data_IF_537102030997
#
_entry.id   IF_537102030997
#
_cell.length_a   1.000
_cell.length_b   1.000
_cell.length_c   1.000
_cell.angle_alpha   90.00
_cell.angle_beta   90.00
_cell.angle_gamma   90.00
#
_symmetry.space_group_name_H-M   'P 1'
#
loop_
_entity.id
_entity.type
_entity.pdbx_description
1 polymer ?
#
# COMPACT_ATOMS: atom_id res chain seq x y z
N UNK A 1 -8.23 37.27 16.90
CA UNK A 1 -8.16 36.12 16.20
C UNK A 1 -7.13 35.82 16.02
N UNK A 2 -6.34 34.83 16.72
CA UNK A 2 -4.89 34.55 16.82
C UNK A 2 -5.37 33.09 16.11
N UNK A 3 -5.57 33.07 14.73
CA UNK A 3 -5.95 31.78 14.52
C UNK A 3 -5.54 31.92 12.93
N UNK A 4 -4.72 30.91 12.09
CA UNK A 4 -4.09 29.96 11.40
C UNK A 4 -5.76 29.62 10.87
N UNK A 5 -6.49 29.58 9.47
CA UNK A 5 -7.64 29.06 9.38
C UNK A 5 -7.56 27.12 9.43
N UNK A 6 -8.70 26.64 9.79
CA UNK A 6 -9.21 25.58 10.13
C UNK A 6 -9.36 24.04 8.98
N UNK A 7 -8.94 24.46 7.63
CA UNK A 7 -8.77 24.18 6.63
C UNK A 7 -7.54 22.61 6.82
N UNK A 8 -7.80 21.86 5.55
CA UNK A 8 -6.23 21.22 5.47
C UNK A 8 -4.98 21.24 5.38
N UNK A 9 -4.67 22.70 4.86
CA UNK A 9 -3.23 23.34 5.40
C UNK A 9 -3.24 24.22 6.55
N UNK A 10 -3.96 24.38 6.73
CA UNK A 10 -4.54 25.32 8.44
C UNK A 10 -3.67 24.72 9.68
N UNK A 11 -3.58 23.79 9.89
CA UNK A 11 -2.21 22.84 10.44
C UNK A 11 -1.02 23.55 10.71
N UNK A 12 -0.33 23.46 9.25
CA UNK A 12 1.12 23.11 8.30
C UNK A 12 1.94 24.05 9.26
N UNK A 13 1.54 25.27 9.65
CA UNK A 13 2.52 26.05 10.03
C UNK A 13 2.26 26.05 11.82
N UNK A 14 1.85 24.94 12.54
CA UNK A 14 1.95 24.58 13.86
C UNK A 14 2.78 23.62 14.18
N UNK A 15 3.67 23.84 15.08
CA UNK A 15 4.71 23.14 15.61
C UNK A 15 4.02 21.65 16.67
N UNK A 16 4.57 21.12 15.98
CA UNK A 16 3.97 19.69 16.80
C UNK A 16 5.25 18.79 17.57
N UNK A 17 4.86 18.28 18.13
CA UNK A 17 5.62 17.22 19.27
C UNK A 17 5.58 15.58 18.99
N UNK A 18 6.79 15.94 17.56
CA UNK A 18 6.66 14.35 17.21
C UNK A 18 8.40 14.22 16.65
N UNK A 19 8.61 13.28 16.99
CA UNK A 19 9.92 12.37 16.01
C UNK A 19 9.57 11.62 14.62
N UNK A 20 10.23 11.92 13.54
CA UNK A 20 10.07 11.73 12.27
C UNK A 20 10.95 10.74 12.22
N UNK A 21 10.86 9.01 11.48
CA UNK A 21 11.80 8.32 11.40
C UNK A 21 11.52 7.63 9.80
N UNK A 22 12.18 7.04 9.15
CA UNK A 22 11.42 6.76 8.19
C UNK A 22 12.57 5.06 8.18
N UNK A 23 11.58 3.28 8.16
CA UNK A 23 12.34 2.26 7.60
C UNK A 23 12.20 2.22 6.34
N UNK A 24 13.28 1.47 5.35
CA UNK A 24 13.53 1.96 4.27
C UNK A 24 14.49 0.72 4.06
N UNK A 25 14.32 0.03 2.47
CA UNK A 25 14.81 -0.80 2.26
C UNK A 25 16.62 -0.58 1.91
N UNK A 26 17.45 0.29 2.41
CA UNK A 26 18.88 0.88 2.20
C UNK A 26 19.59 -0.02 2.57
N UNK A 27 20.28 0.21 1.60
CA UNK A 27 21.91 -0.80 2.21
C UNK A 27 22.64 0.21 3.10
N UNK A 28 22.99 -0.52 4.25
CA UNK A 28 23.10 -0.27 5.52
C UNK A 28 25.20 -0.28 5.14
N UNK A 29 24.93 -1.00 4.61
CA UNK A 29 26.76 -0.46 4.26
C UNK A 29 27.06 0.78 3.50
N UNK A 30 25.91 1.19 3.06
CA UNK A 30 26.39 2.52 2.60
C UNK A 30 26.36 2.85 1.33
N UNK A 31 26.47 1.30 0.74
CA UNK A 31 26.46 1.27 -0.78
C UNK A 31 24.85 1.46 -1.60
N UNK A 32 24.79 0.97 -3.08
CA UNK A 32 23.69 0.97 -3.46
C UNK A 32 22.96 -0.18 -3.55
N UNK A 33 22.97 -1.20 -2.60
CA UNK A 33 21.98 -2.03 -3.00
C UNK A 33 20.93 -2.23 -1.92
N UNK A 34 20.10 -0.85 -2.41
CA UNK A 34 19.24 -0.32 -1.57
C UNK A 34 17.72 -1.47 -2.19
N UNK A 35 17.53 -2.46 -2.44
CA UNK A 35 16.46 -3.41 -3.15
C UNK A 35 16.77 -4.51 -2.14
N UNK A 36 15.41 -5.32 -1.40
CA UNK A 36 15.46 -6.47 -1.12
C UNK A 36 15.53 -7.11 -2.01
N UNK A 37 15.82 -8.56 -1.93
CA UNK A 37 15.07 -9.88 -2.83
C UNK A 37 14.01 -10.35 -1.26
N UNK A 38 13.01 -11.18 -2.17
CA UNK A 38 11.99 -11.92 -0.95
C UNK A 38 11.54 -13.28 -1.91
N UNK A 39 11.95 -14.36 -1.06
CA UNK A 39 12.05 -15.30 -2.16
C UNK A 39 10.61 -15.91 -1.78
N UNK A 40 10.80 -16.82 -3.08
CA UNK A 40 9.02 -17.48 -2.70
C UNK A 40 8.70 -18.16 -1.60
N UNK A 41 7.56 -17.81 -1.10
CA UNK A 41 6.75 -18.60 0.13
C UNK A 41 7.44 -17.65 1.64
N UNK A 42 8.25 -16.41 1.60
CA UNK A 42 8.98 -15.71 2.31
C UNK A 42 8.72 -14.62 3.05
N UNK A 43 8.14 -14.87 4.22
CA UNK A 43 6.99 -13.62 5.20
C UNK A 43 8.49 -12.69 4.90
N UNK A 44 8.42 -11.24 4.89
CA UNK A 44 9.70 -10.32 5.38
C UNK A 44 8.64 -9.38 6.02
N UNK A 45 9.59 -9.06 7.33
CA UNK A 45 8.91 -8.24 8.23
C UNK A 45 9.86 -6.48 6.93
N UNK A 46 9.05 -5.49 6.98
CA UNK A 46 9.53 -4.73 6.53
C UNK A 46 9.73 -3.91 7.42
N UNK A 47 8.79 -3.44 8.53
CA UNK A 47 8.96 -2.44 9.47
C UNK A 47 8.39 -2.57 10.93
N UNK A 48 8.95 -2.74 12.11
CA UNK A 48 8.68 -3.10 13.33
C UNK A 48 8.60 -2.09 14.44
N UNK A 49 7.86 -1.54 14.24
CA UNK A 49 7.72 0.42 14.97
C UNK A 49 7.19 0.12 16.23
N UNK A 50 8.33 0.51 17.57
CA UNK A 50 7.25 0.68 18.83
C UNK A 50 7.05 2.07 19.26
N UNK A 51 6.03 2.03 19.74
CA UNK A 51 5.80 3.54 20.28
C UNK A 51 4.40 3.75 20.40
N UNK A 52 3.41 4.59 20.74
CA UNK A 52 2.46 5.40 20.64
C UNK A 52 2.85 5.77 18.89
N UNK A 53 2.40 6.23 17.87
CA UNK A 53 2.86 6.43 16.83
C UNK A 53 1.92 6.54 15.42
N UNK A 54 2.21 7.32 14.35
CA UNK A 54 1.31 6.88 12.82
C UNK A 54 2.07 6.52 11.82
N UNK A 55 2.21 5.66 10.84
CA UNK A 55 2.70 6.06 9.85
C UNK A 55 2.09 6.73 8.85
N UNK A 56 2.70 7.95 8.47
CA UNK A 56 2.35 8.96 7.72
C UNK A 56 2.10 8.75 6.30
N UNK A 57 3.14 8.05 5.72
CA UNK A 57 3.84 7.56 4.44
C UNK A 57 4.32 6.56 3.95
N UNK A 58 3.78 5.38 3.29
CA UNK A 58 4.04 4.62 2.71
C UNK A 58 4.81 4.55 1.04
N UNK A 59 5.87 4.17 0.75
CA UNK A 59 5.72 4.59 -0.57
C UNK A 59 6.79 3.09 -0.85
N UNK A 60 6.80 2.47 -2.04
CA UNK A 60 6.71 1.50 -2.74
C UNK A 60 7.49 0.77 -4.44
N UNK A 61 8.43 0.47 -4.49
CA UNK A 61 8.41 0.02 -6.24
C UNK A 61 8.91 -1.61 -6.00
N UNK A 62 8.53 -1.89 -6.84
CA UNK A 62 9.17 -3.83 -7.01
C UNK A 62 9.20 -4.19 -8.26
N UNK A 63 9.85 -5.54 -8.38
CA UNK A 63 10.01 -5.55 -10.03
C UNK A 63 10.16 -7.36 -9.69
N UNK A 64 9.20 -8.30 -10.35
CA UNK A 64 9.22 -9.54 -10.25
C UNK A 64 9.21 -10.04 -11.79
N UNK A 65 10.47 -10.51 -11.77
CA UNK A 65 10.35 -11.17 -13.84
C UNK A 65 10.84 -12.47 -13.16
N UNK A 66 10.13 -13.23 -14.29
CA UNK A 66 9.83 -14.94 -14.94
C UNK A 66 11.03 -15.17 -15.63
N UNK A 67 11.86 -16.05 -15.62
CA UNK A 67 12.69 -16.36 -16.43
C UNK A 67 11.94 -17.52 -17.62
N UNK A 68 12.23 -17.43 -18.68
CA UNK A 68 12.07 -18.20 -19.98
C UNK A 68 13.03 -19.01 -21.13
N UNK A 69 13.15 -19.92 -20.77
CA UNK A 69 14.38 -20.81 -21.31
C UNK A 69 15.69 -20.29 -21.46
N UNK A 70 16.61 -19.83 -22.99
CA UNK A 70 17.97 -19.65 -22.71
C UNK A 70 17.88 -18.24 -22.61
N UNK A 71 17.70 -17.76 -21.12
CA UNK A 71 18.21 -16.63 -20.73
C UNK A 71 17.30 -15.24 -21.34
N UNK A 72 15.75 -15.55 -21.62
CA UNK A 72 14.80 -14.22 -22.21
C UNK A 72 14.24 -14.25 -20.27
N UNK A 73 14.26 -13.22 -20.14
CA UNK A 73 12.44 -12.30 -19.07
C UNK A 73 11.85 -11.89 -19.48
N UNK A 74 10.70 -12.16 -18.77
CA UNK A 74 9.76 -10.67 -18.82
C UNK A 74 8.90 -10.44 -17.25
N UNK A 75 7.95 -9.18 -17.30
CA UNK A 75 7.30 -9.52 -15.85
C UNK A 75 6.90 -10.58 -15.54
N UNK A 76 6.49 -11.29 -14.34
CA UNK A 76 4.98 -11.91 -13.83
C UNK A 76 4.24 -11.24 -13.94
N UNK A 77 3.12 -11.54 -14.89
CA UNK A 77 2.05 -10.97 -15.42
C UNK A 77 1.22 -10.21 -14.20
N UNK A 78 0.94 -11.26 -13.03
CA UNK A 78 0.07 -11.73 -11.70
C UNK A 78 0.36 -11.12 -10.41
N UNK A 79 2.06 -10.34 -10.69
CA UNK A 79 2.73 -10.88 -9.33
C UNK A 79 2.02 -9.78 -8.01
N UNK A 80 1.34 -8.34 -8.58
CA UNK A 80 0.75 -7.64 -7.98
C UNK A 80 -0.37 -8.10 -6.74
N UNK A 81 -0.56 -9.64 -7.45
CA UNK A 81 -2.01 -10.20 -6.83
C UNK A 81 -1.32 -11.45 -5.80
N UNK A 82 0.36 -11.66 -6.14
CA UNK A 82 0.97 -12.90 -5.35
C UNK A 82 1.70 -12.76 -4.16
N UNK A 83 2.26 -11.50 -4.14
CA UNK A 83 2.88 -10.48 -2.73
C UNK A 83 1.38 -9.71 -2.18
N UNK A 84 1.56 -10.51 -0.71
CA UNK A 84 0.23 -9.61 0.21
C UNK A 84 1.29 -9.05 0.69
N UNK A 85 0.32 -7.74 1.07
CA UNK A 85 0.57 -6.69 2.05
C UNK A 85 -0.08 -7.01 3.07
N UNK A 86 0.60 -7.26 4.50
CA UNK A 86 0.25 -7.46 6.12
C UNK A 86 0.44 -6.31 7.06
N UNK A 87 -0.48 -6.12 7.65
CA UNK A 87 -0.44 -4.87 8.71
C UNK A 87 -0.99 -5.24 9.81
N UNK A 88 -0.16 -5.44 10.96
CA UNK A 88 -0.93 -5.36 12.29
C UNK A 88 -0.67 -4.44 13.68
N UNK A 89 -1.75 -4.82 13.79
CA UNK A 89 -1.48 -3.21 15.28
C UNK A 89 -1.53 -3.44 16.46
N UNK A 90 -0.73 -3.22 17.26
CA UNK A 90 -0.88 -3.50 18.61
C UNK A 90 -0.05 -4.86 19.19
N UNK A 91 0.54 -5.54 18.68
CA UNK A 91 0.63 -7.29 19.04
C UNK A 91 -0.72 -8.06 18.60
N UNK A 92 -1.48 -7.84 18.13
CA UNK A 92 -2.63 -8.61 17.46
C UNK A 92 -2.32 -9.41 16.80
N UNK A 93 -2.41 -10.51 16.42
CA UNK A 93 -2.39 -11.73 15.98
C UNK A 93 -2.55 -12.14 14.64
N UNK A 94 -3.90 -11.54 14.14
CA UNK A 94 -4.08 -11.21 12.93
C UNK A 94 -4.49 -9.64 12.53
N UNK A 95 -3.69 -9.67 11.00
CA UNK A 95 -3.74 -8.54 10.66
C UNK A 95 -4.75 -7.62 10.09
N UNK A 96 -4.99 -6.86 10.08
CA UNK A 96 -5.70 -5.39 10.39
C UNK A 96 -6.14 -5.40 8.94
N UNK A 97 -4.94 -5.33 7.99
CA UNK A 97 -4.73 -4.86 6.62
C UNK A 97 -4.15 -6.37 6.23
N UNK A 98 -4.87 -7.09 5.52
CA UNK A 98 -4.63 -8.02 4.19
C UNK A 98 -5.02 -8.00 3.51
N UNK A 99 -4.28 -7.54 2.52
CA UNK A 99 -4.83 -7.31 0.74
C UNK A 99 -3.83 -7.82 -0.06
N UNK A 100 -4.05 -7.85 -1.37
CA UNK A 100 -3.03 -8.28 -1.94
C UNK A 100 -2.06 -7.15 -2.28
N UNK A 101 -0.83 -6.70 -2.75
CA UNK A 101 0.07 -5.34 -2.64
C UNK A 101 -0.32 -4.58 -3.70
N UNK A 102 -0.44 -4.76 -5.27
CA UNK A 102 -1.07 -3.69 -6.22
C UNK A 102 -2.70 -3.26 -5.80
N UNK A 103 -3.71 -4.43 -5.18
CA UNK A 103 -4.95 -4.13 -5.07
C UNK A 103 -5.03 -2.59 -4.04
N UNK A 104 -3.92 -2.86 -3.10
CA UNK A 104 -3.62 -1.95 -1.77
C UNK A 104 -3.83 -0.70 -2.64
N UNK A 105 -2.52 -0.07 -3.19
CA UNK A 105 -2.09 1.05 -4.52
C UNK A 105 -3.10 1.25 -5.67
N UNK A 106 -4.36 0.58 -5.72
CA UNK A 106 -5.46 0.49 -6.49
C UNK A 106 -4.73 0.15 -8.01
N UNK A 107 -3.54 -0.43 -7.78
CA UNK A 107 -3.57 -1.23 -9.17
C UNK A 107 -4.16 -2.46 -9.80
N UNK A 108 -5.18 -2.42 -9.79
CA UNK A 108 -6.24 -3.45 -10.51
C UNK A 108 -5.63 -4.47 -11.25
N UNK A 109 -6.09 -5.59 -11.61
CA UNK A 109 -5.02 -6.88 -12.27
C UNK A 109 -4.33 -7.01 -12.78
N UNK A 110 -3.27 -6.43 -11.48
CA UNK A 110 -1.88 -6.48 -12.16
C UNK A 110 -1.19 -5.65 -13.44
N UNK A 111 -2.10 -5.06 -13.40
CA UNK A 111 -2.19 -3.75 -14.58
C UNK A 111 -1.39 -2.63 -13.79
N UNK A 112 -0.28 -2.29 -14.32
CA UNK A 112 0.15 -0.59 -13.34
C UNK A 112 -0.39 0.11 -14.96
N UNK A 113 -0.74 1.43 -13.85
CA UNK A 113 -1.22 2.72 -14.87
C UNK A 113 -0.99 3.96 -13.95
N UNK A 114 -0.68 4.95 -14.45
CA UNK A 114 -0.62 6.15 -13.83
C UNK A 114 -1.77 7.35 -12.95
N UNK A 115 -2.13 7.47 -12.00
CA UNK A 115 -3.49 7.53 -11.25
C UNK A 115 -2.59 8.76 -9.93
N UNK A 116 -3.73 10.23 -9.70
CA UNK A 116 -3.35 10.44 -8.81
C UNK A 116 -4.66 11.05 -7.70
N UNK A 117 -4.77 10.72 -6.64
CA UNK A 117 -5.51 11.06 -5.45
C UNK A 117 -5.19 11.44 -4.09
N UNK A 118 -5.91 12.15 -3.69
CA UNK A 118 -5.31 12.64 -1.95
C UNK A 118 -4.49 11.25 -1.42
N UNK A 119 -5.05 10.36 -1.00
CA UNK A 119 -4.65 8.87 -0.19
C UNK A 119 -3.40 8.49 -0.95
N UNK A 120 -3.75 8.15 -2.33
CA UNK A 120 -2.76 7.28 -3.20
C UNK A 120 -1.82 7.85 -4.22
N UNK A 121 -0.97 7.67 -4.92
CA UNK A 121 -0.67 7.97 -6.32
C UNK A 121 0.05 6.45 -6.68
N UNK A 122 0.26 6.56 -7.95
CA UNK A 122 0.64 5.83 -8.76
C UNK A 122 1.58 6.42 -9.89
N UNK A 123 3.10 5.89 -10.38
CA UNK A 123 3.51 6.57 -11.37
C UNK A 123 4.51 5.73 -12.05
N UNK A 124 4.29 5.13 -13.45
CA UNK A 124 4.90 4.22 -14.77
C UNK A 124 5.32 4.69 -15.58
N UNK A 125 6.16 4.43 -16.20
CA UNK A 125 6.50 4.52 -17.60
C UNK A 125 5.75 3.72 -18.49
N UNK A 126 5.28 2.78 -18.24
CA UNK A 126 5.01 1.65 -19.07
C UNK A 126 3.28 0.74 -18.32
N UNK A 127 2.46 2.29 -18.51
CA UNK A 127 1.47 2.11 -18.23
C UNK A 127 0.45 1.10 -19.11
N UNK A 128 -0.75 0.52 -18.36
CA UNK A 128 -1.35 -0.81 -19.51
C UNK A 128 -0.36 -2.46 -19.44
N UNK A 129 0.82 -2.70 -18.82
CA UNK A 129 1.42 -3.34 -18.54
C UNK A 129 1.18 -4.59 -17.47
N UNK A 130 0.66 -5.53 -17.85
CA UNK A 130 0.64 -6.46 -17.08
C UNK A 130 2.04 -6.56 -16.17
N UNK A 131 1.97 -6.71 -14.88
CA UNK A 131 3.35 -7.11 -13.90
C UNK A 131 4.44 -5.95 -13.86
N UNK A 132 3.82 -4.84 -14.40
CA UNK A 132 4.86 -3.58 -15.06
C UNK A 132 5.57 -3.18 -13.44
N UNK A 133 6.50 -2.17 -13.71
CA UNK A 133 7.12 -1.56 -12.66
C UNK A 133 6.19 -0.50 -12.66
N UNK A 134 5.95 0.08 -10.97
CA UNK A 134 5.15 1.63 -11.15
C UNK A 134 5.60 1.73 -9.33
N UNK A 135 6.22 3.08 -9.46
CA UNK A 135 6.12 3.57 -8.20
C UNK A 135 4.83 3.87 -7.48
N UNK A 136 4.64 3.67 -6.13
CA UNK A 136 3.15 3.51 -5.35
C UNK A 136 3.43 4.49 -4.22
N UNK A 137 2.60 5.31 -4.11
CA UNK A 137 2.71 5.83 -2.45
C UNK A 137 1.19 5.60 -2.18
N UNK A 138 1.51 5.80 -0.67
CA UNK A 138 0.26 5.96 0.32
C UNK A 138 0.17 7.04 1.47
N UNK A 139 -0.61 7.70 1.62
CA UNK A 139 -0.54 8.81 2.69
C UNK A 139 -1.82 8.86 3.36
N UNK A 140 -2.56 7.81 3.57
CA UNK A 140 -3.56 7.29 4.34
C UNK A 140 -2.38 7.09 6.20
N UNK A 141 -2.98 8.19 7.00
CA UNK A 141 -2.57 7.99 7.71
C UNK A 141 -2.68 6.68 8.63
N UNK A 142 -1.62 5.81 9.70
CA UNK A 142 -2.24 4.88 9.75
C UNK A 142 -1.78 4.47 11.75
N UNK A 143 -2.54 5.27 12.12
CA UNK A 143 -2.04 5.00 13.84
C UNK A 143 -1.75 4.33 14.71
N UNK A 144 -0.88 3.72 15.83
CA UNK A 144 -1.03 2.98 16.44
C UNK A 144 -0.62 3.43 17.94
N UNK A 145 -1.26 2.33 18.93
CA UNK A 145 -0.68 2.89 20.57
C UNK A 145 0.35 1.73 21.00
N UNK A 146 0.88 0.92 20.39
CA UNK A 146 1.75 0.26 21.05
C UNK A 146 2.97 -0.36 20.00
N UNK A 147 2.54 -0.83 18.75
CA UNK A 147 3.50 -1.62 17.73
C UNK A 147 2.82 -1.48 16.69
N UNK A 148 4.04 -1.26 15.48
CA UNK A 148 2.97 -1.07 14.39
C UNK A 148 3.69 -2.60 13.37
N UNK A 149 3.66 -3.50 12.82
CA UNK A 149 4.33 -4.19 12.34
C UNK A 149 3.81 -4.71 10.73
N UNK A 150 4.36 -4.27 9.71
CA UNK A 150 4.37 -4.19 8.49
C UNK A 150 5.06 -5.20 7.98
N UNK A 151 4.54 -6.36 6.97
CA UNK A 151 5.19 -7.13 6.61
C UNK A 151 4.49 -7.55 5.24
N UNK A 152 4.88 -8.13 4.41
CA UNK A 152 4.98 -8.40 2.80
C UNK A 152 5.39 -10.44 2.69
N UNK A 153 4.23 -11.07 1.44
CA UNK A 153 4.16 -12.49 2.27
C UNK A 153 4.36 -12.77 0.54
N UNK A 154 5.62 -13.15 -0.19
CA UNK A 154 5.80 -13.37 -1.53
C UNK A 154 5.30 -15.00 -1.42
N UNK A 155 3.95 -15.06 -2.11
CA UNK A 155 2.71 -15.91 -2.70
C UNK A 155 3.29 -16.62 -3.87
N UNK A 156 4.41 -16.43 -4.42
CA UNK A 156 4.88 -16.04 -5.94
C UNK A 156 5.47 -17.51 -5.66
N UNK A 157 6.03 -18.60 -7.37
CA UNK A 157 6.79 -19.30 -6.81
C UNK A 157 8.60 -18.55 -7.57
N UNK A 158 8.52 -17.10 -7.65
CA UNK A 158 9.68 -17.05 -8.28
C UNK A 158 9.88 -15.71 -7.30
N UNK A 159 11.53 -15.10 -7.00
CA UNK A 159 11.76 -14.08 -5.86
C UNK A 159 11.46 -12.88 -6.89
N UNK A 160 10.79 -12.04 -6.46
CA UNK A 160 11.12 -10.47 -6.51
C UNK A 160 11.65 -9.59 -5.68
N UNK A 161 11.74 -8.24 -6.34
CA UNK A 161 12.46 -6.90 -6.01
C UNK A 161 11.99 -6.23 -5.52
N UNK A 162 11.86 -5.96 -4.02
CA UNK A 162 11.27 -5.15 -2.98
C UNK A 162 12.17 -3.47 -2.86
N UNK A 163 11.74 -2.25 -3.28
CA UNK A 163 12.06 -1.32 -2.60
C UNK A 163 10.85 -0.49 -1.76
N UNK A 164 11.43 0.02 -0.91
CA UNK A 164 10.25 0.33 0.13
C UNK A 164 10.91 1.95 0.96
N UNK A 165 9.63 2.95 1.72
CA UNK A 165 9.62 3.48 2.53
C UNK A 165 8.38 3.63 3.41
N UNK A 166 9.01 3.16 4.80
CA UNK A 166 7.85 3.51 5.66
C UNK A 166 7.86 4.55 6.60
N UNK A 167 7.29 6.12 6.24
CA UNK A 167 8.01 7.32 7.11
C UNK A 167 6.34 7.21 8.24
N UNK A 168 6.99 7.51 9.37
CA UNK A 168 6.47 7.55 10.18
C UNK A 168 6.45 8.33 11.49
N UNK A 169 5.83 8.98 12.29
CA UNK A 169 5.82 9.78 13.73
C UNK A 169 5.71 8.97 14.58
N UNK A 170 6.72 9.25 15.38
CA UNK A 170 6.59 8.48 17.36
C UNK A 170 6.37 9.95 18.19
N UNK A 171 5.29 9.38 18.98
CA UNK A 171 4.74 10.66 19.77
C UNK A 171 5.11 10.42 21.18
N UNK A 172 5.54 11.49 22.20
CA UNK A 172 5.81 11.45 23.36
C UNK A 172 4.40 11.07 24.61
N UNK A 173 3.37 11.63 23.61
CA UNK A 173 1.80 11.43 24.55
C UNK A 173 1.18 10.14 23.72
N UNK A 174 0.77 9.41 24.69
CA UNK A 174 -0.49 8.79 24.11
C UNK A 174 -1.48 9.45 23.03
N UNK A 175 -2.00 8.10 22.17
CA UNK A 175 -3.25 9.18 21.30
C UNK A 175 -4.60 9.10 22.08
N UNK A 176 -5.24 9.78 21.42
CA UNK A 176 -6.63 9.87 22.22
C UNK A 176 -7.31 8.64 21.95
N UNK A 177 -8.46 8.23 23.02
CA UNK A 177 -9.43 7.16 23.01
C UNK A 177 -9.94 6.64 21.79
N UNK A 178 -10.54 7.76 20.84
CA UNK A 178 -10.88 8.08 19.74
C UNK A 178 -10.48 7.60 18.73
N UNK A 179 -8.96 7.51 18.54
CA UNK A 179 -8.38 7.62 17.50
C UNK A 179 -8.29 5.75 16.90
N UNK A 180 -8.86 5.79 15.85
CA UNK A 180 -9.06 4.33 14.96
C UNK A 180 -8.23 3.76 14.46
N UNK A 181 -7.94 2.37 13.82
CA UNK A 181 -6.90 2.34 13.14
C UNK A 181 -7.56 1.92 11.39
N UNK A 182 -6.74 1.88 10.42
CA UNK A 182 -6.95 1.50 9.40
C UNK A 182 -7.18 -0.36 9.45
N UNK A 183 -8.17 -0.53 8.22
CA UNK A 183 -8.16 -1.46 7.82
C UNK A 183 -8.43 -1.54 6.18
N UNK A 184 -7.94 -2.80 5.72
CA UNK A 184 -8.29 -3.12 4.33
C UNK A 184 -8.35 -4.69 4.39
N UNK A 185 -9.53 -4.84 3.48
CA UNK A 185 -9.43 -6.72 3.14
C UNK A 185 -10.02 -6.54 1.78
N UNK A 186 -9.21 -7.33 1.04
CA UNK A 186 -9.58 -7.67 -0.18
C UNK A 186 -10.37 -9.17 -0.53
N UNK A 187 -11.24 -8.94 -1.19
CA UNK A 187 -12.50 -9.72 -1.61
C UNK A 187 -12.63 -10.54 -3.13
N UNK A 188 -12.91 -11.57 -3.43
CA UNK A 188 -13.35 -11.62 -5.02
C UNK A 188 -13.91 -12.57 -4.91
N UNK A 189 -14.80 -12.77 -6.12
CA UNK A 189 -15.79 -13.25 -6.53
C UNK A 189 -15.28 -14.16 -7.76
N UNK A 190 -15.64 -15.73 -8.15
CA UNK A 190 -15.35 -16.40 -9.84
C UNK A 190 -15.93 -17.07 -10.22
N UNK A 191 -17.58 -17.19 -10.91
CA UNK A 191 -17.39 -16.34 -11.62
C UNK A 191 -17.91 -15.19 -10.59
N UNK A 192 -18.51 -13.85 -11.07
CA UNK A 192 -18.90 -12.51 -10.54
C UNK A 192 -20.54 -13.09 -11.36
N UNK A 193 -21.39 -12.82 -10.84
CA UNK A 193 -22.79 -13.13 -10.99
C UNK A 193 -23.10 -11.32 -11.45
N UNK A 194 -22.47 -10.83 -11.32
CA UNK A 194 -22.74 -9.87 -11.75
C UNK A 194 -23.69 -8.68 -11.05
N UNK A 195 -23.96 -7.37 -11.17
CA UNK A 195 -25.05 -6.87 -10.85
C UNK A 195 -26.29 -6.14 -12.45
N UNK A 196 -27.53 -6.30 -12.39
CA UNK A 196 -27.95 -5.38 -13.59
C UNK A 196 -28.14 -5.95 -14.58
N UNK A 197 -27.71 -7.71 -14.46
CA UNK A 197 -28.00 -8.07 -16.38
C UNK A 197 -29.83 -7.48 -16.42
N UNK A 198 -30.40 -7.75 -15.83
CA UNK A 198 -31.74 -7.00 -15.66
C UNK A 198 -31.99 -5.86 -16.41
N UNK A 199 -30.87 -5.13 -16.32
CA UNK A 199 -30.77 -3.57 -16.58
C UNK A 199 -29.98 -3.48 -18.21
N UNK A 200 -31.24 -3.21 -19.15
CA UNK A 200 -30.67 -3.18 -20.65
C UNK A 200 -30.50 -1.27 -20.05
N UNK A 201 -29.15 -1.49 -20.82
CA UNK A 201 -28.00 -0.25 -21.39
C UNK A 201 -28.52 0.59 -22.16
N UNK A 202 -28.22 1.82 -22.06
CA UNK A 202 -28.94 2.98 -22.86
C UNK A 202 -30.95 3.12 -22.54
N UNK A 203 -30.91 2.83 -21.32
CA UNK A 203 -32.43 3.16 -21.50
C UNK A 203 -32.91 4.28 -20.09
N UNK A 204 -33.91 4.77 -20.01
CA UNK A 204 -34.32 5.89 -19.03
C UNK A 204 -34.18 5.13 -17.77
N UNK A 205 -34.26 3.25 -17.53
CA UNK A 205 -34.06 2.86 -15.88
C UNK A 205 -32.75 2.92 -15.65
N UNK A 206 -31.89 3.10 -16.62
CA UNK A 206 -30.05 2.87 -16.43
C UNK A 206 -29.85 4.06 -16.76
N UNK A 207 -30.65 5.68 -17.18
CA UNK A 207 -30.38 6.39 -16.70
C UNK A 207 -31.19 7.39 -15.85
N UNK A 208 -30.74 6.64 -14.65
CA UNK A 208 -30.81 7.59 -13.59
C UNK A 208 -29.99 7.94 -12.62
N UNK A 209 -30.28 8.78 -12.12
CA UNK A 209 -29.21 10.11 -11.19
C UNK A 209 -29.23 9.21 -9.89
N UNK A 210 -27.85 8.67 -9.61
CA UNK A 210 -27.41 8.18 -8.20
C UNK A 210 -28.37 8.93 -7.15
N UNK A 211 -29.19 8.31 -6.50
CA UNK A 211 -29.91 9.14 -5.70
C UNK A 211 -29.42 8.87 -4.25
N UNK A 212 -28.43 8.84 -3.70
CA UNK A 212 -27.49 8.06 -2.40
C UNK A 212 -28.57 7.13 -1.63
#
# INVERSE_FOLDING_TARGET
>A
MNGLGTGLLGSLARLRNARTLRESSWDRTGRNRDCWSVNPGEKRVLADIRGPGCVTHIWMTQNCQRLFGTGKSDFDPDYFRKVLLRICWDGEKRPSVLVPLGDFFCQGHSIVSNFCSLPFTASTNRPGTFGGTVALNCYLPMPFRKRCRIEVENQNDVPYSQYFYVDYELYEEPLADDVAYLHAQWRRENPTDGWGHEVQVNTAEADVVNKD
#
